data_IF_466892449988
#
_entry.id   IF_466892449988
#
_cell.length_a   1.000
_cell.length_b   1.000
_cell.length_c   1.000
_cell.angle_alpha   90.00
_cell.angle_beta   90.00
_cell.angle_gamma   90.00
#
_symmetry.space_group_name_H-M   'P 1'
#
loop_
_entity.id
_entity.type
_entity.pdbx_description
1 polymer ?
#
# COMPACT_ATOMS: atom_id res chain seq x y z
N UNK A 1 1.08 53.22 54.67
CA UNK A 1 0.58 52.38 54.32
C UNK A 1 -0.50 52.79 52.96
N UNK A 2 -0.79 53.85 52.21
CA UNK A 2 -1.67 53.89 51.36
C UNK A 2 -0.75 53.35 50.00
N UNK A 3 0.36 54.03 49.51
CA UNK A 3 1.23 53.28 48.71
C UNK A 3 1.20 52.01 48.70
N UNK A 4 1.42 51.19 49.57
CA UNK A 4 1.21 49.32 49.27
C UNK A 4 -0.06 48.92 49.07
N UNK A 5 -1.37 49.91 49.39
CA UNK A 5 -2.16 49.59 48.79
C UNK A 5 -2.72 49.93 47.41
N UNK A 6 -2.03 50.95 47.01
CA UNK A 6 -2.12 51.25 45.24
C UNK A 6 -1.44 50.22 44.57
N UNK A 7 -0.34 50.17 44.82
CA UNK A 7 0.95 48.67 44.17
C UNK A 7 -0.23 47.73 43.99
N UNK A 8 -0.53 47.52 45.53
CA UNK A 8 -1.34 45.93 45.28
C UNK A 8 -2.50 46.06 44.09
N UNK A 9 -3.49 47.09 44.35
CA UNK A 9 -4.70 47.56 43.46
C UNK A 9 -3.85 47.07 41.75
N UNK A 10 -3.22 47.77 41.55
CA UNK A 10 -2.26 47.98 39.96
C UNK A 10 -1.50 46.51 39.93
N UNK A 11 -0.73 45.21 40.50
CA UNK A 11 -0.84 44.17 40.42
C UNK A 11 -1.73 43.49 39.99
N UNK A 12 -3.32 43.44 40.91
CA UNK A 12 -4.31 42.61 40.78
C UNK A 12 -5.12 42.86 39.48
N UNK A 13 -4.79 43.97 39.06
CA UNK A 13 -5.24 44.62 37.78
C UNK A 13 -4.48 44.03 36.46
N UNK A 14 -3.02 43.87 36.06
CA UNK A 14 -2.23 43.53 35.61
C UNK A 14 -2.15 41.37 35.30
N UNK A 15 -2.69 41.10 36.27
CA UNK A 15 -3.04 39.53 36.89
C UNK A 15 -3.69 39.06 35.35
N UNK A 16 -5.30 39.87 35.02
CA UNK A 16 -5.74 39.31 34.05
C UNK A 16 -4.85 39.69 32.37
N UNK A 17 -4.29 40.33 32.54
CA UNK A 17 -3.51 40.97 31.13
C UNK A 17 -2.44 39.84 30.84
N UNK A 18 -1.52 39.35 31.93
CA UNK A 18 -0.37 38.90 31.85
C UNK A 18 -0.96 37.50 31.81
N UNK A 19 -2.15 37.03 31.98
CA UNK A 19 -2.72 35.68 31.91
C UNK A 19 -2.92 35.68 30.40
N UNK A 20 -3.82 36.32 30.14
CA UNK A 20 -4.32 36.63 28.74
C UNK A 20 -2.69 36.26 27.33
N UNK A 21 -1.97 37.64 27.84
CA UNK A 21 -1.01 37.70 27.09
C UNK A 21 0.15 35.92 27.37
N UNK A 22 0.42 35.46 28.08
CA UNK A 22 1.15 34.71 28.56
C UNK A 22 -0.16 33.21 27.89
N UNK A 23 -1.33 32.88 27.68
CA UNK A 23 -1.54 31.89 27.17
C UNK A 23 -1.51 32.10 25.46
N UNK A 24 -1.51 33.20 25.03
CA UNK A 24 -1.75 33.62 23.41
C UNK A 24 -0.26 33.45 23.11
N UNK A 25 0.79 33.31 24.00
CA UNK A 25 2.17 32.76 23.56
C UNK A 25 2.48 31.36 23.85
N UNK A 26 1.42 30.77 24.42
CA UNK A 26 1.35 29.07 24.69
C UNK A 26 1.19 28.98 23.09
N UNK A 27 -0.50 29.30 22.65
CA UNK A 27 -1.39 28.92 21.25
C UNK A 27 0.46 29.47 20.83
N UNK A 28 0.58 30.78 20.31
CA UNK A 28 1.37 30.93 19.37
C UNK A 28 2.41 29.89 19.33
N UNK A 29 3.08 29.38 20.73
CA UNK A 29 4.32 28.39 20.48
C UNK A 29 3.64 27.51 19.92
N UNK A 30 2.44 26.36 20.52
CA UNK A 30 2.09 25.38 19.93
C UNK A 30 1.37 25.45 18.62
N UNK A 31 1.11 26.17 17.89
CA UNK A 31 0.44 26.32 16.35
C UNK A 31 2.10 25.97 15.76
N UNK A 32 3.23 26.36 16.13
CA UNK A 32 4.32 25.59 15.21
C UNK A 32 4.68 24.43 15.78
N UNK A 33 5.10 24.11 17.03
CA UNK A 33 5.24 23.27 17.51
C UNK A 33 4.27 22.01 17.52
N UNK A 34 2.81 22.21 17.81
CA UNK A 34 1.91 21.28 18.11
C UNK A 34 1.85 20.13 16.78
N UNK A 35 1.35 19.18 17.00
CA UNK A 35 1.60 18.02 16.03
C UNK A 35 0.49 18.08 15.09
N UNK A 36 0.03 19.27 14.63
CA UNK A 36 -0.44 19.90 13.21
C UNK A 36 -0.02 20.63 12.58
N UNK A 37 1.25 21.15 13.11
CA UNK A 37 1.90 22.41 12.74
C UNK A 37 2.40 21.71 11.09
N UNK A 38 2.76 22.98 10.18
CA UNK A 38 2.27 23.11 8.69
C UNK A 38 3.71 21.87 8.47
N UNK A 39 4.78 21.49 9.26
CA UNK A 39 5.68 20.84 9.14
C UNK A 39 5.68 18.82 9.02
N UNK A 40 4.66 19.22 10.08
CA UNK A 40 4.53 17.68 10.34
C UNK A 40 3.68 17.04 9.06
N UNK A 41 2.48 18.14 8.44
CA UNK A 41 1.79 17.93 7.38
C UNK A 41 2.68 17.58 6.13
N UNK A 42 4.01 18.07 5.55
CA UNK A 42 4.90 18.04 4.69
C UNK A 42 5.52 16.60 4.91
N UNK A 43 5.75 16.43 5.93
CA UNK A 43 6.47 14.96 6.07
C UNK A 43 5.35 13.84 5.82
N UNK A 44 4.25 13.63 6.53
CA UNK A 44 2.53 12.75 6.74
C UNK A 44 2.47 12.59 4.76
N UNK A 45 2.56 13.81 4.49
CA UNK A 45 2.06 13.68 2.65
C UNK A 45 3.22 13.37 1.84
N UNK A 46 4.21 13.07 2.23
CA UNK A 46 5.60 12.46 1.89
C UNK A 46 5.28 11.09 2.37
N UNK A 47 5.15 10.62 3.40
CA UNK A 47 5.29 9.03 3.59
C UNK A 47 3.97 8.48 2.71
N UNK A 48 2.59 9.45 3.11
CA UNK A 48 1.37 8.66 2.20
C UNK A 48 1.68 8.60 0.93
N UNK A 49 2.81 9.31 0.07
CA UNK A 49 3.07 9.47 -1.50
C UNK A 49 4.09 7.87 -1.42
N UNK A 50 4.70 7.95 -0.54
CA UNK A 50 5.07 6.45 -0.85
C UNK A 50 4.89 5.49 -0.29
N UNK A 51 3.95 5.41 0.48
CA UNK A 51 3.31 4.42 1.00
C UNK A 51 2.12 3.71 -0.40
N UNK A 52 1.59 4.97 -1.03
CA UNK A 52 0.75 4.83 -2.40
C UNK A 52 1.70 4.69 -3.33
N UNK A 53 2.60 4.68 -3.39
CA UNK A 53 3.51 4.05 -4.47
C UNK A 53 4.18 2.35 -4.57
N UNK A 54 4.29 2.46 -3.15
CA UNK A 54 4.48 0.96 -2.71
C UNK A 54 3.70 0.09 -3.07
N UNK A 55 2.24 0.55 -2.10
CA UNK A 55 0.80 -0.24 -2.72
C UNK A 55 0.51 -0.68 -4.45
N UNK A 56 1.14 0.64 -5.20
CA UNK A 56 0.83 0.33 -6.66
C UNK A 56 1.94 -0.82 -6.93
N UNK A 57 2.74 -0.58 -6.63
CA UNK A 57 3.97 -1.86 -6.91
C UNK A 57 3.26 -2.84 -6.72
N UNK A 58 2.92 -3.11 -5.79
CA UNK A 58 2.58 -4.38 -4.98
C UNK A 58 1.37 -4.79 -6.21
N UNK A 59 0.35 -4.24 -6.18
CA UNK A 59 -0.61 -4.61 -6.77
C UNK A 59 -0.52 -4.94 -8.25
N UNK A 60 0.62 -4.14 -8.80
CA UNK A 60 1.25 -4.97 -10.29
C UNK A 60 1.72 -5.64 -10.19
N UNK A 61 1.94 -6.27 -9.16
CA UNK A 61 3.31 -7.33 -9.22
C UNK A 61 2.21 -8.62 -8.85
N UNK A 62 1.60 -8.94 -8.11
CA UNK A 62 0.02 -9.58 -7.64
C UNK A 62 -0.64 -9.32 -8.87
N UNK A 63 -1.17 -8.80 -9.96
CA UNK A 63 -1.95 -8.55 -11.36
C UNK A 63 -1.27 -9.31 -11.95
N UNK A 64 0.55 -9.69 -11.62
CA UNK A 64 1.26 -10.37 -12.97
C UNK A 64 1.36 -11.58 -12.79
N UNK A 65 1.62 -11.81 -11.41
CA UNK A 65 1.47 -13.07 -10.54
C UNK A 65 0.59 -13.77 -10.65
N UNK A 66 -0.80 -13.23 -10.49
CA UNK A 66 -2.15 -13.50 -11.03
C UNK A 66 -2.88 -14.41 -12.20
N UNK A 67 -2.35 -13.16 -13.45
CA UNK A 67 -1.70 -13.92 -14.48
C UNK A 67 -1.36 -15.16 -14.79
N UNK A 68 -0.11 -15.05 -14.06
CA UNK A 68 0.73 -16.56 -14.42
C UNK A 68 -0.04 -17.46 -13.93
N UNK A 69 -0.53 -17.64 -12.71
CA UNK A 69 -0.91 -18.47 -11.66
C UNK A 69 -2.78 -19.03 -12.40
N UNK A 70 -3.40 -18.40 -13.14
CA UNK A 70 -4.48 -18.07 -13.65
C UNK A 70 -4.12 -19.17 -14.75
N UNK A 71 -2.76 -19.37 -15.86
CA UNK A 71 -2.83 -20.38 -16.65
C UNK A 71 -2.62 -21.82 -15.85
N UNK A 72 -2.37 -21.90 -14.52
CA UNK A 72 -1.59 -23.11 -13.68
C UNK A 72 -2.29 -23.69 -12.94
N UNK A 73 -3.76 -22.73 -12.71
CA UNK A 73 -5.10 -23.41 -12.05
C UNK A 73 -6.08 -24.48 -12.61
N UNK A 74 -5.60 -25.76 -11.59
CA UNK A 74 -6.74 -26.89 -12.13
C UNK A 74 -7.64 -26.70 -12.99
N UNK A 75 -8.53 -25.65 -12.62
CA UNK A 75 -9.88 -25.52 -13.00
C UNK A 75 -9.75 -24.44 -14.05
N UNK A 76 -8.60 -24.11 -14.84
CA UNK A 76 -7.94 -23.59 -15.89
C UNK A 76 -7.32 -24.38 -16.98
N UNK A 77 -6.74 -25.46 -16.37
CA UNK A 77 -6.45 -26.54 -17.19
C UNK A 77 -6.65 -26.58 -18.33
N UNK A 78 -6.23 -26.40 -19.59
CA UNK A 78 -7.21 -26.42 -20.84
C UNK A 78 -7.03 -28.19 -20.97
N UNK A 79 -8.15 -28.89 -20.97
CA UNK A 79 -8.70 -30.04 -21.25
C UNK A 79 -7.33 -30.53 -22.31
N UNK A 80 -7.49 -29.74 -23.54
CA UNK A 80 -6.63 -29.92 -24.80
C UNK A 80 -5.13 -29.87 -24.64
N UNK A 81 -4.78 -28.82 -23.91
CA UNK A 81 -3.29 -29.24 -23.26
C UNK A 81 -3.49 -30.52 -22.51
N UNK A 82 -3.72 -30.66 -21.76
CA UNK A 82 -3.83 -32.26 -21.52
C UNK A 82 -3.90 -32.99 -22.11
N UNK A 83 -4.76 -33.36 -23.00
CA UNK A 83 -4.44 -34.33 -24.09
C UNK A 83 -3.73 -34.66 -24.94
N UNK A 84 -3.01 -33.24 -25.30
CA UNK A 84 -1.70 -32.77 -25.98
C UNK A 84 -0.52 -33.50 -25.80
N UNK A 85 -0.52 -33.25 -23.99
CA UNK A 85 0.14 -34.27 -23.75
C UNK A 85 0.50 -35.45 -22.77
N UNK A 86 -0.98 -35.73 -22.82
CA UNK A 86 -1.05 -37.16 -22.41
C UNK A 86 -0.84 -38.19 -24.00
N UNK A 87 -1.07 -37.33 -25.46
CA UNK A 87 -1.05 -38.10 -26.34
C UNK A 87 0.69 -38.08 -26.48
N UNK A 88 1.39 -37.08 -26.21
CA UNK A 88 2.90 -36.67 -26.36
C UNK A 88 3.72 -37.92 -25.91
N UNK A 89 3.38 -38.20 -24.21
CA UNK A 89 4.40 -38.58 -23.71
C UNK A 89 3.68 -40.29 -23.28
N UNK A 90 2.55 -40.19 -23.78
CA UNK A 90 1.71 -42.23 -22.52
C UNK A 90 1.33 -42.31 -24.20
N UNK A 91 1.49 -41.61 -25.15
CA UNK A 91 0.64 -42.17 -26.67
C UNK A 91 -0.57 -42.80 -26.39
N UNK A 92 -1.60 -42.18 -25.23
CA UNK A 92 -2.63 -42.30 -25.10
C UNK A 92 -3.28 -41.94 -26.92
N UNK A 93 -4.72 -42.91 -26.80
CA UNK A 93 -5.46 -42.55 -27.82
C UNK A 93 -6.97 -43.12 -27.51
N UNK A 94 -7.84 -42.21 -28.56
CA UNK A 94 -9.27 -42.07 -28.01
C UNK A 94 -10.14 -43.29 -28.44
N UNK A 95 -10.73 -44.52 -28.05
CA UNK A 95 -11.58 -45.60 -29.00
C UNK A 95 -12.48 -44.69 -30.32
N UNK A 96 -11.79 -45.62 -30.95
CA UNK A 96 -12.23 -45.08 -32.48
C UNK A 96 -11.30 -44.14 -33.29
N UNK A 97 -10.25 -43.93 -33.21
CA UNK A 97 -9.02 -43.14 -33.42
C UNK A 97 -8.14 -44.29 -34.22
N UNK A 98 -7.31 -43.11 -35.64
CA UNK A 98 -6.44 -44.46 -36.32
C UNK A 98 -5.22 -44.26 -35.90
N UNK A 99 -4.67 -44.99 -35.53
CA UNK A 99 -3.14 -45.08 -35.22
C UNK A 99 -2.30 -45.07 -36.48
N UNK A 100 -1.26 -44.04 -37.22
CA UNK A 100 -0.93 -44.12 -37.85
C UNK A 100 1.08 -44.28 -37.55
N UNK A 101 0.96 -45.93 -37.68
CA UNK A 101 2.37 -46.47 -37.59
C UNK A 101 3.64 -45.53 -38.61
N UNK A 102 4.93 -44.74 -37.60
CA UNK A 102 5.85 -43.98 -38.70
C UNK A 102 6.52 -45.18 -39.15
N UNK A 103 7.13 -44.23 -40.83
CA UNK A 103 8.27 -45.22 -41.44
C UNK A 103 9.45 -45.53 -41.07
N UNK A 104 10.11 -46.26 -41.19
CA UNK A 104 11.33 -46.51 -40.23
C UNK A 104 12.55 -45.02 -40.64
N UNK A 105 12.26 -44.43 -41.07
CA UNK A 105 13.24 -42.90 -41.13
C UNK A 105 12.63 -41.61 -40.86
N UNK A 106 10.93 -41.84 -40.36
CA UNK A 106 10.31 -40.56 -39.78
C UNK A 106 10.35 -41.03 -38.01
N UNK A 107 11.22 -40.43 -37.31
CA UNK A 107 10.80 -40.10 -35.95
C UNK A 107 9.99 -39.17 -35.68
N UNK A 108 9.13 -38.61 -34.51
CA UNK A 108 8.45 -37.94 -33.96
C UNK A 108 9.33 -36.53 -33.28
N UNK A 109 10.49 -37.38 -33.03
CA UNK A 109 11.38 -36.71 -32.07
C UNK A 109 13.50 -37.27 -32.61
#
# INVERSE_FOLDING_TARGET
MAFWRGVKRRLKALLFPALFVAGSGFFLWHTVHGERGTLARERRVGEIAQAQAQLRAAQAEHAALGRRVGGLRADALDRDQLEERARALLNLTQPGEVVIPYGPQNRLY
#
